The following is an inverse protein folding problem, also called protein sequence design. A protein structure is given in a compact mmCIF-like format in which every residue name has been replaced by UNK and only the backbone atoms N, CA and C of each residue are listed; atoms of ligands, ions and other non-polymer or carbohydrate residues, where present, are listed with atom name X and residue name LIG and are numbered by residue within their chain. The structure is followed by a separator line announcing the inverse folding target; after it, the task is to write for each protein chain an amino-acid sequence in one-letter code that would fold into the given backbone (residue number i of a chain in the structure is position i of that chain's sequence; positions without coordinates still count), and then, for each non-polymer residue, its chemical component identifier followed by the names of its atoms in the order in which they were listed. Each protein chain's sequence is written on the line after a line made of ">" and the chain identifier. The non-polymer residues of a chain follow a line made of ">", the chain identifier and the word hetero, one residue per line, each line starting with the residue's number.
data_IF_446085932000
#
_entry.id   IF_446085932000
#
_cell.length_a   1.000
_cell.length_b   1.000
_cell.length_c   1.000
_cell.angle_alpha   90.00
_cell.angle_beta   90.00
_cell.angle_gamma   90.00
#
_symmetry.space_group_name_H-M   'P 1'
#
loop_
_entity.id
_entity.type
_entity.pdbx_description
1 polymer ?
#
# COMPACT_ATOMS: atom_id res chain seq x y z
N UNK A 1 30.30 -73.86 -13.59
CA UNK A 1 31.52 -74.01 -14.78
C UNK A 1 32.52 -72.93 -13.42
N UNK A 2 33.53 -73.61 -13.26
CA UNK A 2 34.80 -72.72 -13.66
C UNK A 2 34.79 -71.46 -12.16
N UNK A 3 35.14 -71.76 -10.61
CA UNK A 3 36.43 -71.90 -10.37
C UNK A 3 37.29 -70.31 -10.59
N UNK A 4 38.15 -69.64 -9.56
CA UNK A 4 38.18 -69.63 -8.29
C UNK A 4 38.94 -68.28 -8.11
N UNK A 5 39.23 -68.36 -6.70
CA UNK A 5 40.17 -68.15 -5.62
C UNK A 5 39.49 -68.05 -4.02
N UNK A 6 40.14 -68.98 -3.32
CA UNK A 6 40.07 -69.01 -2.18
C UNK A 6 41.48 -68.54 -1.25
N UNK A 7 41.47 -67.91 -0.53
CA UNK A 7 40.87 -68.80 1.20
C UNK A 7 41.36 -67.61 1.90
N UNK A 8 40.26 -67.71 3.03
CA UNK A 8 40.24 -67.78 4.37
C UNK A 8 40.89 -67.25 5.09
N UNK A 9 40.80 -66.40 6.21
CA UNK A 9 40.39 -66.50 7.54
C UNK A 9 40.09 -65.69 8.39
N UNK A 10 38.59 -65.91 9.49
CA UNK A 10 38.28 -65.56 11.04
C UNK A 10 38.62 -64.02 11.13
N UNK A 11 37.64 -63.53 12.11
CA UNK A 11 36.14 -63.75 12.67
C UNK A 11 36.09 -62.13 13.29
N UNK A 12 34.60 -62.25 13.47
CA UNK A 12 33.54 -60.86 13.96
C UNK A 12 34.03 -60.84 15.45
N UNK A 13 34.11 -59.37 15.61
CA UNK A 13 33.31 -59.20 17.00
C UNK A 13 32.53 -57.66 16.89
N UNK A 14 31.74 -57.49 17.62
CA UNK A 14 30.43 -55.87 17.52
C UNK A 14 31.24 -55.34 18.83
N UNK A 15 30.45 -53.85 18.59
CA UNK A 15 31.03 -52.51 19.20
C UNK A 15 30.54 -52.43 20.62
N UNK A 16 30.70 -52.41 21.63
CA UNK A 16 30.51 -51.71 22.85
C UNK A 16 31.41 -51.27 23.46
N UNK A 17 31.10 -49.76 23.88
CA UNK A 17 32.29 -48.69 24.41
C UNK A 17 31.56 -47.67 25.91
N UNK A 18 32.79 -48.20 26.30
CA UNK A 18 32.61 -47.27 27.75
C UNK A 18 31.73 -47.98 28.72
N UNK A 19 32.72 -48.72 29.70
CA UNK A 19 33.44 -47.93 31.80
C UNK A 19 33.92 -49.13 31.96
N UNK A 20 34.87 -49.16 32.20
CA UNK A 20 36.38 -49.84 32.92
C UNK A 20 36.47 -48.84 34.26
N UNK A 21 35.97 -49.05 34.55
CA UNK A 21 36.01 -48.69 36.51
C UNK A 21 35.00 -49.77 38.08
N UNK A 22 35.32 -51.16 37.47
CA UNK A 22 34.77 -51.80 39.18
C UNK A 22 36.25 -53.02 38.92
N UNK A 23 36.37 -52.74 40.54
CA UNK A 23 36.92 -54.02 41.54
C UNK A 23 38.63 -54.74 40.85
N UNK A 24 39.47 -54.23 40.80
CA UNK A 24 40.61 -54.87 41.20
C UNK A 24 41.31 -54.96 43.27
N UNK A 25 40.58 -56.12 43.33
CA UNK A 25 40.04 -56.21 44.73
C UNK A 25 41.96 -57.20 44.48
N UNK A 26 42.93 -56.76 44.45
CA UNK A 26 44.48 -57.49 44.74
C UNK A 26 43.84 -57.80 46.34
N UNK A 27 44.04 -59.29 47.05
CA UNK A 27 44.49 -59.24 47.82
C UNK A 27 46.05 -59.16 48.20
N UNK A 28 46.26 -58.01 49.35
CA UNK A 28 47.31 -58.29 49.65
C UNK A 28 47.46 -59.51 50.73
N UNK A 29 48.86 -59.49 50.60
CA UNK A 29 48.87 -60.78 51.38
C UNK A 29 49.52 -59.64 53.06
N UNK A 30 48.89 -59.87 54.37
CA UNK A 30 48.87 -59.22 55.67
C UNK A 30 50.60 -60.07 56.04
N UNK A 31 51.79 -60.10 55.57
CA UNK A 31 52.32 -60.38 57.11
C UNK A 31 53.54 -59.45 57.13
N UNK A 32 52.99 -59.08 58.53
CA UNK A 32 53.71 -58.55 59.80
C UNK A 32 54.46 -57.60 59.68
N UNK A 33 53.56 -56.44 59.77
CA UNK A 33 54.89 -55.58 59.95
C UNK A 33 54.94 -54.91 61.69
N UNK A 34 55.36 -54.75 62.23
CA UNK A 34 55.71 -54.22 64.01
C UNK A 34 55.90 -52.86 64.05
N UNK A 35 54.98 -52.28 65.40
CA UNK A 35 54.79 -51.02 65.72
C UNK A 35 54.03 -50.11 65.54
N UNK A 36 53.41 -49.31 66.30
CA UNK A 36 51.85 -49.33 66.51
C UNK A 36 51.62 -48.00 66.28
N UNK A 37 52.55 -46.80 66.00
CA UNK A 37 52.51 -46.19 65.60
C UNK A 37 52.64 -44.89 64.24
N UNK A 38 53.17 -46.17 63.43
CA UNK A 38 52.44 -45.40 61.54
C UNK A 38 51.70 -46.17 61.23
N UNK A 39 50.88 -47.23 61.56
CA UNK A 39 49.52 -46.86 61.93
C UNK A 39 48.77 -45.91 60.99
N UNK A 40 48.94 -44.95 62.13
CA UNK A 40 48.19 -43.88 62.24
C UNK A 40 48.47 -43.04 61.54
N UNK A 41 49.80 -42.94 60.75
CA UNK A 41 50.55 -42.07 59.58
C UNK A 41 50.26 -42.41 58.60
N UNK A 42 50.11 -43.92 58.10
CA UNK A 42 49.58 -44.51 56.66
C UNK A 42 48.26 -44.61 56.41
N UNK A 43 47.71 -44.59 57.59
CA UNK A 43 45.91 -44.50 57.25
C UNK A 43 45.41 -43.46 56.93
N UNK A 44 46.09 -42.19 57.39
CA UNK A 44 46.35 -40.31 56.81
C UNK A 44 46.08 -40.47 55.04
N UNK A 45 47.26 -40.92 54.89
CA UNK A 45 48.02 -41.42 53.30
C UNK A 45 46.78 -42.26 52.11
N UNK A 46 46.42 -43.17 52.96
CA UNK A 46 45.56 -43.77 51.63
C UNK A 46 43.68 -43.79 51.87
N UNK A 47 43.38 -43.04 52.47
CA UNK A 47 42.11 -42.61 52.43
C UNK A 47 41.89 -41.77 51.17
N UNK A 48 40.77 -42.50 50.01
CA UNK A 48 40.59 -41.50 49.49
C UNK A 48 40.08 -40.33 49.04
N UNK A 49 40.74 -39.51 48.08
CA UNK A 49 40.53 -38.05 48.22
C UNK A 49 38.81 -37.87 48.03
N UNK A 50 38.18 -36.98 49.16
CA UNK A 50 36.71 -36.82 48.91
C UNK A 50 36.63 -35.68 48.06
N UNK A 51 36.06 -36.21 46.89
CA UNK A 51 35.80 -34.77 46.37
C UNK A 51 34.28 -33.92 46.52
N UNK A 52 35.22 -33.13 47.24
CA UNK A 52 33.83 -32.23 48.10
C UNK A 52 32.99 -31.24 46.80
N UNK A 53 33.55 -31.12 45.67
CA UNK A 53 33.07 -30.48 44.36
C UNK A 53 31.75 -31.50 43.95
N UNK A 54 32.49 -32.91 43.82
CA UNK A 54 31.57 -33.53 42.88
C UNK A 54 30.25 -34.04 43.65
N UNK A 55 30.52 -34.18 45.56
CA UNK A 55 29.74 -34.19 46.23
C UNK A 55 28.76 -33.38 46.87
N UNK A 56 28.64 -31.99 46.13
CA UNK A 56 28.47 -30.89 46.66
C UNK A 56 28.27 -30.62 48.48
N UNK A 57 29.97 -31.25 48.51
CA UNK A 57 30.21 -30.48 50.10
C UNK A 57 30.88 -28.98 50.12
N UNK A 58 31.26 -28.52 49.43
CA UNK A 58 32.08 -27.15 49.18
C UNK A 58 31.48 -26.30 49.88
N UNK A 59 31.75 -25.19 49.98
CA UNK A 59 30.95 -23.98 50.78
C UNK A 59 31.78 -22.35 49.68
N UNK A 60 32.02 -22.88 48.32
CA UNK A 60 31.96 -21.79 47.78
C UNK A 60 30.63 -21.10 47.15
N UNK A 61 31.18 -19.76 46.73
CA UNK A 61 30.20 -19.29 46.37
C UNK A 61 29.64 -19.52 44.99
N UNK A 62 28.29 -18.81 44.97
CA UNK A 62 27.38 -19.49 43.53
C UNK A 62 28.46 -19.15 42.28
N UNK A 63 28.71 -17.76 42.67
CA UNK A 63 29.60 -17.07 41.55
C UNK A 63 31.26 -17.96 41.67
N UNK A 64 31.38 -19.17 41.92
CA UNK A 64 32.33 -19.28 42.12
C UNK A 64 32.75 -20.80 41.51
N UNK A 65 33.78 -21.20 40.99
CA UNK A 65 34.40 -22.52 40.45
C UNK A 65 35.16 -23.13 41.78
N UNK A 66 34.54 -24.41 41.73
CA UNK A 66 35.23 -25.28 42.91
C UNK A 66 35.93 -26.32 42.12
N UNK A 67 37.21 -26.04 42.90
CA UNK A 67 38.36 -27.17 42.39
C UNK A 67 38.46 -28.19 43.42
N UNK A 68 38.41 -29.37 43.29
CA UNK A 68 39.22 -30.14 44.11
C UNK A 68 40.45 -30.41 44.20
N UNK A 69 41.28 -30.48 45.41
CA UNK A 69 42.31 -30.73 45.56
C UNK A 69 42.46 -31.95 46.41
N UNK A 70 44.15 -32.26 46.73
CA UNK A 70 44.42 -34.13 47.84
C UNK A 70 44.04 -32.90 48.93
N UNK A 71 43.22 -33.70 49.57
CA UNK A 71 42.58 -33.35 51.01
C UNK A 71 41.95 -32.29 51.35
N UNK A 72 41.38 -31.34 49.97
CA UNK A 72 40.47 -30.04 50.43
C UNK A 72 39.97 -29.79 48.85
N UNK A 73 39.61 -28.92 49.23
CA UNK A 73 38.93 -27.83 47.99
C UNK A 73 39.66 -26.36 47.45
N UNK A 74 39.28 -25.52 46.47
CA UNK A 74 39.77 -24.51 46.51
C UNK A 74 38.19 -23.84 45.77
N UNK A 75 37.94 -22.55 46.26
CA UNK A 75 37.41 -21.95 45.43
C UNK A 75 37.67 -20.09 44.48
N UNK A 76 37.12 -20.64 43.44
CA UNK A 76 38.02 -19.37 42.85
C UNK A 76 36.76 -18.87 42.22
N UNK A 77 36.67 -17.39 42.33
CA UNK A 77 35.69 -16.36 41.22
C UNK A 77 35.85 -16.89 40.37
N UNK A 78 34.48 -16.60 39.61
CA UNK A 78 34.42 -17.12 38.02
C UNK A 78 34.68 -15.82 37.46
N UNK A 79 35.24 -15.89 36.20
CA UNK A 79 35.52 -14.31 35.25
C UNK A 79 34.27 -13.56 35.50
N UNK A 80 34.92 -12.09 35.70
CA UNK A 80 33.95 -11.12 35.89
C UNK A 80 33.96 -10.89 37.28
N UNK A 81 34.23 -11.78 38.05
CA UNK A 81 33.77 -12.03 39.79
C UNK A 81 35.26 -11.61 40.67
N UNK A 82 35.17 -10.76 41.60
CA UNK A 82 36.57 -10.75 42.75
C UNK A 82 36.39 -10.93 44.29
N UNK A 83 36.93 -11.89 44.57
CA UNK A 83 37.35 -11.98 45.88
C UNK A 83 37.51 -13.25 46.68
N UNK A 84 37.47 -14.20 47.51
CA UNK A 84 38.28 -15.19 48.04
C UNK A 84 37.65 -16.20 47.50
N UNK A 85 36.47 -16.43 46.75
CA UNK A 85 36.00 -17.31 46.11
C UNK A 85 34.61 -18.32 46.85
N UNK A 86 34.88 -18.26 48.25
CA UNK A 86 33.36 -18.22 48.91
C UNK A 86 32.26 -17.07 49.09
N UNK A 87 33.02 -15.82 48.93
CA UNK A 87 32.12 -14.19 48.84
C UNK A 87 32.97 -14.16 47.13
N UNK A 88 32.11 -13.91 46.39
CA UNK A 88 32.45 -12.99 44.86
C UNK A 88 31.17 -12.10 44.75
N UNK A 89 31.91 -11.15 44.23
CA UNK A 89 31.64 -9.73 43.68
C UNK A 89 32.05 -9.66 42.72
N UNK A 90 30.67 -9.28 41.92
CA UNK A 90 30.80 -8.58 40.84
C UNK A 90 31.80 -7.62 40.42
N UNK A 91 32.41 -7.19 38.94
CA UNK A 91 33.01 -6.66 38.76
C UNK A 91 32.62 -5.57 38.16
N UNK A 92 32.30 -4.32 38.66
CA UNK A 92 31.60 -3.12 37.83
C UNK A 92 33.02 -2.50 36.55
N UNK A 93 33.17 -3.23 35.32
CA UNK A 93 34.19 -2.80 34.40
C UNK A 93 33.26 -1.39 33.90
N UNK A 94 32.39 -0.89 34.02
CA UNK A 94 32.08 0.78 34.01
C UNK A 94 33.02 1.51 34.96
N UNK A 95 32.76 1.13 35.70
CA UNK A 95 33.44 2.17 37.13
C UNK A 95 34.89 2.11 36.70
N UNK A 96 35.36 1.32 35.47
CA UNK A 96 36.90 1.67 35.61
C UNK A 96 37.16 3.17 34.91
N UNK A 97 38.36 3.58 34.93
CA UNK A 97 38.83 4.91 34.56
C UNK A 97 38.91 5.22 32.96
N UNK A 98 38.46 4.21 31.83
CA UNK A 98 37.89 4.29 30.79
C UNK A 98 36.55 3.46 30.22
N UNK A 99 35.60 3.60 30.93
CA UNK A 99 34.28 3.09 30.96
C UNK A 99 34.07 1.61 30.27
N UNK A 100 35.26 0.96 30.89
CA UNK A 100 35.12 -0.73 29.99
C UNK A 100 35.36 -0.15 28.81
N UNK A 101 35.92 1.01 28.20
CA UNK A 101 36.34 1.00 27.15
C UNK A 101 35.08 1.15 26.43
N UNK A 102 33.73 1.91 26.24
CA UNK A 102 32.91 1.99 25.46
C UNK A 102 32.90 3.68 25.27
N UNK A 103 32.69 4.03 23.91
CA UNK A 103 32.60 5.23 23.64
C UNK A 103 31.68 6.01 24.16
N UNK A 104 29.68 5.17 24.34
CA UNK A 104 28.68 6.38 24.74
C UNK A 104 29.18 5.24 26.42
N UNK A 105 27.81 4.60 26.60
CA UNK A 105 27.23 3.97 27.55
C UNK A 105 27.77 2.84 27.96
N UNK A 106 28.13 2.52 28.77
CA UNK A 106 28.81 1.22 29.28
C UNK A 106 27.60 0.49 30.51
N UNK A 107 27.01 -0.61 30.39
CA UNK A 107 26.35 -1.33 31.48
C UNK A 107 26.76 -2.51 32.26
N UNK A 108 27.10 -2.27 33.53
CA UNK A 108 27.22 -3.30 34.17
C UNK A 108 26.35 -4.43 34.03
N UNK A 109 26.51 -5.78 34.17
CA UNK A 109 25.72 -6.60 34.11
C UNK A 109 26.56 -7.89 34.73
N UNK A 110 26.19 -8.72 35.86
CA UNK A 110 26.68 -9.95 36.72
C UNK A 110 27.51 -10.99 35.66
N UNK A 111 28.46 -10.41 36.29
CA UNK A 111 29.94 -11.23 35.34
C UNK A 111 30.31 -10.87 33.99
N UNK A 112 29.68 -10.06 33.53
CA UNK A 112 30.46 -9.19 32.30
C UNK A 112 30.17 -7.52 32.12
N UNK A 113 30.10 -6.94 30.80
CA UNK A 113 29.33 -5.49 30.87
C UNK A 113 29.45 -5.73 28.91
N UNK A 114 28.42 -4.49 28.92
CA UNK A 114 28.18 -4.65 27.67
C UNK A 114 28.06 -3.17 27.09
N UNK A 115 28.81 -2.23 26.16
CA UNK A 115 28.37 -1.05 25.27
C UNK A 115 27.14 -0.71 24.44
N UNK A 116 26.53 0.07 25.18
CA UNK A 116 25.39 0.56 24.17
C UNK A 116 25.59 2.36 23.78
N UNK A 117 24.90 2.17 22.95
CA UNK A 117 24.91 3.32 21.85
C UNK A 117 23.72 4.26 22.15
N UNK A 118 24.09 5.72 22.18
CA UNK A 118 22.90 6.82 21.98
C UNK A 118 21.96 6.87 20.70
N UNK A 119 21.16 7.22 21.20
CA UNK A 119 20.23 7.38 19.81
C UNK A 119 20.95 7.53 19.03
N UNK A 120 20.71 7.56 17.22
CA UNK A 120 21.18 7.67 16.18
C UNK A 120 22.63 7.55 16.19
N UNK A 121 22.69 6.30 17.21
CA UNK A 121 24.12 5.67 16.63
C UNK A 121 23.75 4.04 16.58
N UNK A 122 24.91 3.25 15.90
CA UNK A 122 24.71 1.99 16.13
C UNK A 122 26.52 0.88 16.84
N UNK A 123 25.81 0.07 17.27
CA UNK A 123 27.57 -0.80 17.95
C UNK A 123 27.90 -1.24 16.72
N UNK A 124 29.50 -0.97 16.68
CA UNK A 124 30.66 -1.32 15.83
C UNK A 124 30.68 -2.59 16.36
N UNK A 125 31.59 -3.34 15.04
CA UNK A 125 31.54 -5.29 15.03
C UNK A 125 32.42 -5.30 16.43
N UNK A 126 33.47 -3.85 16.52
CA UNK A 126 34.65 -4.81 18.03
C UNK A 126 33.87 -4.30 19.52
N UNK A 127 31.62 -4.00 19.43
CA UNK A 127 31.35 -4.28 20.69
C UNK A 127 31.33 -2.76 21.60
N UNK A 128 32.73 -1.96 21.10
CA UNK A 128 32.55 -0.78 21.88
C UNK A 128 32.99 0.44 20.96
N UNK A 129 33.28 1.02 19.81
CA UNK A 129 32.47 2.00 19.53
C UNK A 129 31.35 2.19 18.37
N UNK A 130 30.64 3.35 18.57
CA UNK A 130 29.74 3.60 18.31
C UNK A 130 29.99 4.45 16.48
N UNK A 131 29.47 4.26 15.65
CA UNK A 131 29.18 4.39 14.11
C UNK A 131 27.58 5.00 13.95
N UNK A 132 28.31 6.23 13.86
CA UNK A 132 26.90 7.06 13.03
C UNK A 132 25.90 6.18 12.48
N UNK A 133 24.80 6.38 12.49
CA UNK A 133 23.43 6.24 11.39
C UNK A 133 23.48 6.92 10.73
N UNK A 134 23.42 6.82 9.31
CA UNK A 134 23.40 7.58 7.77
C UNK A 134 21.92 7.46 7.64
N UNK A 135 21.34 8.47 7.88
CA UNK A 135 19.67 8.24 7.81
C UNK A 135 19.62 8.78 6.22
N UNK A 136 20.34 9.49 5.58
CA UNK A 136 20.23 9.89 4.27
C UNK A 136 20.34 8.95 3.24
N UNK A 137 21.83 7.55 3.53
CA UNK A 137 21.62 7.02 2.96
C UNK A 137 20.69 5.83 2.80
N UNK A 138 19.60 5.92 3.63
CA UNK A 138 18.47 4.75 3.39
C UNK A 138 17.75 5.10 1.89
N UNK A 139 17.30 4.03 1.64
CA UNK A 139 16.25 4.01 0.88
C UNK A 139 15.49 5.43 -0.23
N UNK A 140 14.94 5.52 1.17
CA UNK A 140 13.79 7.14 1.06
C UNK A 140 14.77 8.42 1.44
N UNK A 141 16.06 8.27 1.84
CA UNK A 141 16.79 9.67 1.75
C UNK A 141 16.06 10.35 3.11
N UNK A 142 16.04 9.15 4.42
CA UNK A 142 15.34 9.81 5.66
C UNK A 142 13.96 10.35 5.66
N UNK A 143 12.98 9.96 4.61
CA UNK A 143 11.91 10.98 4.56
C UNK A 143 12.05 12.21 4.23
N UNK A 144 13.18 12.62 3.93
CA UNK A 144 13.56 14.26 3.68
C UNK A 144 12.83 14.06 2.02
N UNK A 145 11.65 15.46 1.32
CA UNK A 145 11.37 15.36 0.18
C UNK A 145 12.65 16.01 -0.94
N UNK A 146 13.58 17.07 -0.52
CA UNK A 146 14.31 17.65 -0.78
C UNK A 146 16.19 16.80 -0.61
N UNK A 147 16.38 17.79 -0.19
CA UNK A 147 18.09 17.13 0.23
C UNK A 147 18.07 16.85 1.82
N UNK A 148 18.67 15.68 2.08
CA UNK A 148 19.21 14.92 3.27
C UNK A 148 20.41 14.99 3.82
N UNK A 149 20.50 15.84 4.88
CA UNK A 149 22.21 16.28 5.50
C UNK A 149 22.36 15.15 6.67
N UNK A 150 23.13 14.27 6.53
CA UNK A 150 23.58 13.10 7.48
C UNK A 150 24.26 14.03 8.22
N UNK A 151 23.86 14.42 10.10
CA UNK A 151 25.17 14.92 11.56
C UNK A 151 24.93 13.92 12.39
N UNK A 152 26.22 13.86 12.69
CA UNK A 152 26.68 12.77 14.21
C UNK A 152 25.15 12.69 15.08
N UNK A 153 24.60 11.65 14.96
CA UNK A 153 23.58 11.62 15.91
C UNK A 153 21.99 11.93 15.34
N UNK A 154 21.68 12.50 13.77
CA UNK A 154 20.43 12.78 13.75
C UNK A 154 21.04 13.00 12.21
N UNK A 155 19.77 13.80 11.44
CA UNK A 155 19.71 14.18 10.47
C UNK A 155 18.98 15.46 10.10
N UNK A 156 19.08 16.38 9.61
CA UNK A 156 18.08 17.25 8.51
C UNK A 156 18.02 17.45 7.09
N UNK A 157 16.58 17.42 7.21
CA UNK A 157 16.37 18.24 5.45
C UNK A 157 16.57 19.17 5.16
N UNK A 158 16.79 20.00 3.84
CA UNK A 158 16.97 21.13 3.50
C UNK A 158 16.14 21.00 2.22
N UNK A 159 15.59 22.29 1.67
CA UNK A 159 14.84 22.82 0.94
C UNK A 159 15.67 23.89 0.17
N UNK A 160 15.17 23.35 -1.40
CA UNK A 160 15.83 24.42 -2.80
C UNK A 160 15.18 25.22 -2.10
N UNK A 161 15.99 26.61 -2.69
CA UNK A 161 15.08 28.22 -2.72
C UNK A 161 13.78 28.18 -2.70
N UNK A 162 12.93 28.98 -2.41
CA UNK A 162 11.48 29.16 -2.47
C UNK A 162 10.70 28.28 -1.14
N UNK A 163 11.39 27.11 -0.79
CA UNK A 163 10.65 26.57 -0.15
C UNK A 163 11.07 26.00 1.43
N UNK A 164 10.37 26.18 2.39
CA UNK A 164 10.84 25.77 3.91
C UNK A 164 10.18 24.28 4.39
N UNK A 165 10.69 23.78 5.39
CA UNK A 165 10.02 22.91 6.37
C UNK A 165 8.58 22.87 6.88
N UNK A 166 7.48 21.77 6.53
CA UNK A 166 6.57 21.94 7.29
C UNK A 166 6.65 22.03 9.18
N UNK A 167 6.03 22.36 9.67
CA UNK A 167 5.90 21.71 11.32
C UNK A 167 6.81 20.48 11.63
N UNK A 168 6.69 19.12 11.01
CA UNK A 168 7.13 18.45 10.42
C UNK A 168 8.24 17.90 10.36
N UNK A 169 9.29 18.58 9.58
CA UNK A 169 10.25 18.63 9.99
C UNK A 169 11.10 18.15 8.65
N UNK A 170 10.17 17.25 7.61
CA UNK A 170 10.28 16.58 7.04
C UNK A 170 9.30 16.69 5.04
N UNK A 171 7.90 17.48 5.82
CA UNK A 171 6.93 17.97 4.34
C UNK A 171 7.59 19.45 4.15
N UNK A 172 7.32 20.17 2.24
CA UNK A 172 7.23 21.46 2.11
C UNK A 172 6.24 22.25 2.61
N UNK A 173 6.65 23.51 3.17
CA UNK A 173 5.73 24.63 2.60
C UNK A 173 6.44 25.60 2.33
N UNK A 174 5.16 26.26 1.32
CA UNK A 174 5.97 27.35 0.24
C UNK A 174 6.27 28.57 1.03
N UNK A 175 7.59 29.04 1.36
CA UNK A 175 8.10 30.43 2.08
C UNK A 175 7.07 31.22 1.07
N UNK A 176 5.79 31.85 1.02
CA UNK A 176 5.12 33.02 0.88
C UNK A 176 5.65 34.36 1.38
N UNK A 177 6.71 35.04 1.08
CA UNK A 177 5.84 36.53 0.59
C UNK A 177 7.12 37.07 -0.73
N UNK A 178 5.75 37.35 -1.48
CA UNK A 178 6.38 37.84 -2.80
C UNK A 178 6.68 36.59 -3.88
N UNK A 179 5.76 36.61 -5.07
CA UNK A 179 6.49 35.83 -6.01
C UNK A 179 6.58 34.06 -6.16
N UNK A 180 5.57 33.52 -6.16
CA UNK A 180 5.19 32.60 -6.62
C UNK A 180 4.72 32.46 -8.07
N UNK A 181 4.97 32.55 -9.68
CA UNK A 181 3.86 32.78 -10.89
C UNK A 181 2.59 32.20 -10.20
N UNK A 182 1.34 32.93 -10.16
CA UNK A 182 0.49 32.66 -9.43
C UNK A 182 -0.50 31.52 -10.52
N UNK A 183 0.16 30.73 -11.41
CA UNK A 183 -0.23 29.82 -12.17
C UNK A 183 0.32 28.61 -11.66
N UNK A 184 1.13 28.50 -11.16
CA UNK A 184 2.22 27.27 -10.61
C UNK A 184 1.46 26.05 -9.31
N UNK A 185 0.70 26.71 -9.10
CA UNK A 185 -0.41 25.61 -8.00
C UNK A 185 -1.76 25.52 -8.83
N UNK A 186 -1.56 24.17 -9.47
CA UNK A 186 -2.86 23.63 -10.00
C UNK A 186 -3.90 24.55 -11.37
N UNK A 187 -2.82 25.27 -11.64
CA UNK A 187 -2.83 25.89 -12.84
C UNK A 187 -4.03 27.12 -12.30
N UNK A 188 -3.79 27.53 -11.20
CA UNK A 188 -4.94 28.43 -10.48
C UNK A 188 -6.42 27.85 -10.84
N UNK A 189 -7.11 26.85 -10.81
CA UNK A 189 -7.89 26.22 -11.28
C UNK A 189 -8.48 26.84 -12.45
N UNK A 190 -7.54 27.36 -13.60
CA UNK A 190 -8.07 27.27 -14.65
C UNK A 190 -8.13 26.22 -15.51
N UNK A 191 -8.78 25.45 -16.65
CA UNK A 191 -8.97 24.43 -17.02
C UNK A 191 -8.06 24.43 -18.19
N UNK A 192 -7.76 25.10 -18.83
CA UNK A 192 -6.49 25.49 -19.95
C UNK A 192 -5.01 26.37 -19.84
N UNK A 193 -5.28 27.71 -19.95
CA UNK A 193 -4.09 28.20 -19.70
C UNK A 193 -4.32 29.19 -18.82
N UNK A 194 -3.62 29.69 -17.90
CA UNK A 194 -3.45 30.55 -17.03
C UNK A 194 -2.14 31.78 -17.32
N UNK A 195 -2.74 32.88 -16.86
CA UNK A 195 -2.35 33.65 -17.44
C UNK A 195 -1.81 35.34 -16.19
N UNK A 196 -1.01 35.36 -15.75
CA UNK A 196 -0.95 36.79 -15.32
C UNK A 196 -0.82 38.45 -16.06
N UNK A 197 -1.78 39.19 -15.15
CA UNK A 197 -2.08 39.89 -15.50
C UNK A 197 -1.20 41.45 -15.35
N UNK A 198 -1.28 42.52 -15.63
CA UNK A 198 -0.43 43.54 -15.86
C UNK A 198 -0.36 43.81 -14.14
N UNK A 199 -1.87 43.91 -13.76
CA UNK A 199 -2.14 44.12 -12.23
C UNK A 199 -1.71 43.38 -10.88
N UNK A 200 -1.22 42.04 -11.16
CA UNK A 200 -0.93 40.82 -10.50
C UNK A 200 -2.20 40.38 -10.14
N UNK A 201 -3.23 40.16 -11.01
CA UNK A 201 -4.53 39.30 -11.22
C UNK A 201 -4.45 38.31 -11.83
N UNK A 202 -4.92 36.99 -11.67
CA UNK A 202 -4.67 35.89 -12.53
C UNK A 202 -6.04 36.09 -13.88
N UNK A 203 -5.85 35.62 -15.13
CA UNK A 203 -6.96 35.46 -15.63
C UNK A 203 -6.23 34.36 -16.44
N UNK A 204 -7.97 33.16 -17.19
CA UNK A 204 -7.78 32.23 -17.59
C UNK A 204 -8.42 32.40 -18.84
N UNK A 205 -7.28 31.28 -20.30
CA UNK A 205 -7.68 31.65 -21.30
C UNK A 205 -7.74 30.03 -21.63
N UNK A 206 -8.21 30.09 -22.78
CA UNK A 206 -8.75 28.80 -23.58
C UNK A 206 -7.54 28.70 -24.92
N UNK A 207 -7.03 27.34 -25.27
CA UNK A 207 -6.49 27.01 -26.31
C UNK A 207 -7.91 27.01 -27.34
N UNK A 208 -7.22 27.05 -28.43
CA UNK A 208 -8.01 27.44 -29.78
C UNK A 208 -9.28 26.13 -29.93
N UNK A 209 -10.28 26.45 -30.40
CA UNK A 209 -11.51 25.76 -30.20
C UNK A 209 -12.47 25.39 -29.16
N UNK A 210 -11.96 26.05 -27.95
CA UNK A 210 -12.42 26.02 -26.80
C UNK A 210 -12.91 27.71 -26.22
N UNK A 211 -14.04 27.81 -25.94
CA UNK A 211 -14.59 29.17 -24.98
C UNK A 211 -14.80 28.99 -23.41
N UNK A 212 -14.19 30.06 -22.98
CA UNK A 212 -14.40 30.26 -21.54
C UNK A 212 -15.81 30.47 -21.15
N UNK A 213 -16.03 29.40 -20.09
CA UNK A 213 -17.42 29.56 -19.30
C UNK A 213 -17.40 30.82 -18.75
N UNK A 214 -18.40 31.25 -17.91
CA UNK A 214 -19.17 31.97 -17.06
C UNK A 214 -18.43 31.88 -15.84
N UNK A 215 -18.04 30.98 -15.29
CA UNK A 215 -17.23 30.92 -14.48
C UNK A 215 -15.68 31.41 -14.55
N UNK A 216 -15.41 32.23 -15.61
CA UNK A 216 -13.92 32.47 -16.24
C UNK A 216 -12.47 31.53 -15.39
N UNK A 217 -13.35 30.36 -15.80
CA UNK A 217 -12.23 29.08 -14.85
C UNK A 217 -11.87 28.01 -16.24
N UNK A 218 -13.29 27.55 -16.82
CA UNK A 218 -13.65 26.82 -17.34
C UNK A 218 -13.49 26.90 -18.96
N UNK A 219 -13.04 26.09 -19.50
CA UNK A 219 -13.16 25.77 -20.91
C UNK A 219 -14.13 24.67 -21.87
N UNK A 220 -15.03 25.06 -22.64
CA UNK A 220 -15.96 24.47 -23.27
C UNK A 220 -15.91 23.95 -24.68
N UNK A 221 -15.37 22.78 -24.84
CA UNK A 221 -15.56 23.13 -26.58
C UNK A 221 -16.54 23.79 -27.64
N UNK A 222 -16.16 23.69 -28.58
CA UNK A 222 -16.70 24.73 -29.49
C UNK A 222 -17.19 23.39 -30.68
N UNK A 223 -18.14 24.04 -31.66
CA UNK A 223 -18.86 23.16 -32.83
C UNK A 223 -18.03 24.01 -34.03
N UNK A 224 -17.47 25.73 -33.47
CA UNK A 224 -16.25 25.76 -34.59
C UNK A 224 -14.94 25.32 -34.85
N UNK A 225 -14.43 24.35 -33.71
CA UNK A 225 -13.49 23.77 -34.10
C UNK A 225 -14.01 22.17 -34.12
N UNK A 226 -13.53 21.32 -35.13
CA UNK A 226 -13.77 19.68 -35.60
C UNK A 226 -15.14 19.64 -34.88
N UNK A 227 -16.29 20.42 -35.37
CA UNK A 227 -17.56 20.88 -35.05
C UNK A 227 -18.18 19.78 -33.79
N UNK A 228 -17.26 20.26 -32.98
CA UNK A 228 -17.18 20.01 -31.67
C UNK A 228 -17.41 18.47 -31.08
N UNK A 229 -16.37 17.99 -32.44
CA UNK A 229 -16.34 16.00 -32.34
C UNK A 229 -17.25 15.94 -33.02
N UNK A 230 -18.69 15.97 -33.43
CA UNK A 230 -19.84 15.83 -33.88
C UNK A 230 -19.60 15.29 -35.18
N UNK A 231 -19.95 14.13 -35.44
CA UNK A 231 -19.94 13.78 -36.95
C UNK A 231 -20.59 13.91 -38.07
N UNK A 232 -21.66 15.08 -37.93
CA UNK A 232 -23.08 15.07 -38.57
C UNK A 232 -23.02 16.47 -37.82
N UNK A 233 -24.06 17.09 -37.22
CA UNK A 233 -24.89 18.35 -36.65
C UNK A 233 -24.12 18.56 -35.51
N UNK A 234 -23.62 19.72 -35.12
CA UNK A 234 -23.48 20.25 -33.76
C UNK A 234 -24.29 21.32 -33.37
N UNK A 235 -24.34 21.15 -32.15
CA UNK A 235 -25.47 22.45 -31.29
C UNK A 235 -24.57 22.75 -29.89
N UNK A 236 -24.47 24.02 -29.97
CA UNK A 236 -23.55 25.27 -28.85
C UNK A 236 -24.45 24.42 -27.88
N UNK A 237 -23.93 24.48 -26.31
CA UNK A 237 -24.73 24.41 -25.07
C UNK A 237 -23.66 24.85 -24.33
N UNK A 238 -24.32 24.97 -22.73
CA UNK A 238 -23.85 25.79 -22.07
C UNK A 238 -22.59 24.70 -21.58
N UNK A 239 -22.87 23.45 -21.36
CA UNK A 239 -21.92 22.66 -21.04
C UNK A 239 -20.64 22.08 -21.95
N UNK A 240 -21.22 22.20 -23.04
CA UNK A 240 -20.17 21.75 -24.43
C UNK A 240 -21.13 21.68 -25.41
N UNK A 241 -20.51 21.05 -26.79
CA UNK A 241 -21.82 20.52 -27.93
C UNK A 241 -22.22 19.34 -27.92
N UNK A 242 -23.58 19.25 -28.31
CA UNK A 242 -24.39 18.72 -28.32
C UNK A 242 -24.27 17.98 -29.70
N UNK A 243 -23.91 17.00 -29.99
CA UNK A 243 -24.06 16.11 -31.49
C UNK A 243 -25.42 15.33 -31.64
N UNK A 244 -25.93 15.92 -32.85
CA UNK A 244 -27.30 15.04 -33.40
C UNK A 244 -26.61 14.30 -35.43
N UNK A 245 -27.53 13.56 -35.44
CA UNK A 245 -26.85 13.39 -36.71
C UNK A 245 -28.16 13.61 -37.74
N UNK A 246 -28.38 13.20 -39.21
CA UNK A 246 -28.65 13.82 -40.29
C UNK A 246 -30.30 12.11 -40.46
N UNK A 247 -30.86 12.63 -41.09
CA UNK A 247 -31.79 11.82 -41.16
C UNK A 247 -31.21 10.48 -41.93
N UNK A 248 -31.89 9.11 -41.15
CA UNK A 248 -31.18 7.73 -41.31
C UNK A 248 -30.23 7.33 -40.46
N UNK A 249 -29.55 8.25 -39.90
CA UNK A 249 -28.70 8.12 -38.56
C UNK A 249 -28.84 7.91 -37.59
N UNK A 250 -28.20 7.20 -36.85
CA UNK A 250 -28.21 7.38 -35.27
C UNK A 250 -26.95 7.60 -34.30
N UNK A 251 -27.22 7.97 -33.41
CA UNK A 251 -26.43 8.69 -32.72
C UNK A 251 -25.49 7.71 -31.91
N UNK A 252 -24.53 7.40 -31.92
CA UNK A 252 -23.78 6.58 -31.38
C UNK A 252 -23.43 6.65 -29.91
N UNK A 253 -23.83 5.49 -28.95
CA UNK A 253 -23.34 5.19 -27.42
C UNK A 253 -22.57 6.48 -27.23
N UNK A 254 -21.46 6.93 -27.96
CA UNK A 254 -20.44 7.55 -27.57
C UNK A 254 -20.37 8.94 -27.72
N UNK A 255 -22.07 9.23 -27.94
CA UNK A 255 -22.41 10.66 -28.31
C UNK A 255 -22.15 11.42 -29.37
N UNK A 256 -21.18 11.13 -30.21
CA UNK A 256 -20.72 12.21 -31.06
C UNK A 256 -20.79 11.66 -32.08
N UNK A 257 -20.31 10.03 -32.74
CA UNK A 257 -20.65 9.41 -34.18
C UNK A 257 -22.15 9.08 -34.65
N UNK A 258 -21.71 8.86 -35.75
CA UNK A 258 -23.50 8.35 -36.26
C UNK A 258 -23.12 7.67 -37.07
N UNK A 259 -23.92 6.31 -36.95
CA UNK A 259 -24.15 5.06 -37.26
C UNK A 259 -25.09 4.91 -38.42
N UNK A 260 -25.23 4.03 -38.74
CA UNK A 260 -26.42 3.61 -39.61
C UNK A 260 -27.20 2.98 -38.92
N UNK A 261 -28.45 3.62 -38.33
CA UNK A 261 -29.49 3.07 -37.52
C UNK A 261 -29.91 1.90 -37.54
N UNK A 262 -29.75 0.92 -38.97
CA UNK A 262 -30.19 -0.41 -39.09
C UNK A 262 -29.04 -1.42 -38.76
N UNK A 263 -29.24 -2.35 -37.79
CA UNK A 263 -28.79 -3.53 -37.12
C UNK A 263 -28.92 -4.23 -38.37
N UNK A 264 -28.03 -4.91 -38.81
CA UNK A 264 -27.64 -6.29 -39.70
C UNK A 264 -28.08 -7.59 -39.00
N UNK A 265 -29.29 -8.13 -39.41
CA UNK A 265 -29.17 -9.61 -38.78
C UNK A 265 -28.64 -10.84 -40.17
N UNK A 266 -27.49 -11.67 -39.79
CA UNK A 266 -27.27 -12.38 -40.69
C UNK A 266 -27.93 -14.05 -40.47
N UNK A 267 -28.93 -14.01 -41.15
CA UNK A 267 -29.42 -15.22 -41.09
C UNK A 267 -29.56 -15.54 -42.72
N UNK A 268 -28.64 -16.96 -42.45
CA UNK A 268 -28.35 -17.67 -44.30
C UNK A 268 -28.51 -17.09 -45.25
N UNK A 269 -27.05 -16.63 -45.46
CA UNK A 269 -26.47 -16.65 -47.28
C UNK A 269 -27.36 -15.87 -48.03
N UNK A 270 -28.08 -14.71 -47.82
CA UNK A 270 -29.15 -14.13 -48.45
C UNK A 270 -29.00 -12.43 -47.65
N UNK A 271 -27.53 -11.37 -48.33
CA UNK A 271 -28.01 -10.30 -47.76
C UNK A 271 -29.28 -9.39 -48.25
N UNK A 272 -30.36 -9.39 -47.17
CA UNK A 272 -32.04 -9.07 -47.49
C UNK A 272 -31.71 -7.77 -46.44
N UNK A 273 -31.81 -6.74 -47.59
CA UNK A 273 -32.04 -5.24 -47.00
C UNK A 273 -33.55 -5.29 -46.01
N UNK A 274 -33.24 -5.79 -45.04
CA UNK A 274 -35.05 -5.99 -44.04
C UNK A 274 -34.78 -4.35 -43.93
N UNK A 275 -35.83 -3.96 -44.47
CA UNK A 275 -36.65 -2.76 -44.65
C UNK A 275 -36.75 -2.39 -42.76
N UNK A 276 -36.92 -1.82 -42.40
CA UNK A 276 -37.25 -1.85 -40.75
C UNK A 276 -38.79 -2.41 -40.69
N UNK A 277 -39.23 -3.24 -40.32
CA UNK A 277 -40.03 -3.57 -39.62
C UNK A 277 -40.05 -3.57 -37.99
N UNK A 278 -39.97 -2.14 -37.78
CA UNK A 278 -40.42 -2.10 -36.44
C UNK A 278 -42.07 -2.74 -35.78
N UNK A 279 -41.47 -3.91 -35.15
CA UNK A 279 -43.14 -4.44 -35.41
C UNK A 279 -43.76 -3.66 -33.78
N UNK A 280 -45.14 -4.49 -33.94
CA UNK A 280 -46.28 -3.61 -32.34
C UNK A 280 -45.19 -3.55 -31.02
N UNK A 281 -44.99 -5.19 -30.87
CA UNK A 281 -44.12 -5.28 -29.79
C UNK A 281 -42.62 -4.34 -29.18
N UNK A 282 -42.04 -3.40 -30.68
CA UNK A 282 -40.99 -2.58 -29.65
C UNK A 282 -41.30 -1.14 -30.35
N UNK A 283 -41.74 -0.38 -29.40
CA UNK A 283 -41.86 1.08 -29.24
C UNK A 283 -43.59 1.15 -30.04
N UNK A 284 -44.72 0.30 -30.31
CA UNK A 284 -45.69 0.08 -30.48
C UNK A 284 -45.42 0.19 -32.14
N UNK A 285 -44.68 -0.07 -32.42
CA UNK A 285 -44.25 0.17 -34.17
C UNK A 285 -43.85 1.43 -34.41
N UNK A 286 -44.33 2.74 -33.26
CA UNK A 286 -43.94 4.08 -33.68
C UNK A 286 -45.66 4.39 -33.59
N UNK A 287 -46.54 3.77 -33.24
CA UNK A 287 -48.22 4.42 -33.41
C UNK A 287 -48.26 4.83 -32.01
N UNK A 288 -49.02 6.25 -32.74
CA UNK A 288 -49.74 6.98 -31.01
C UNK A 288 -50.63 5.87 -30.19
N UNK A 289 -51.16 5.34 -30.99
CA UNK A 289 -52.46 4.93 -30.43
C UNK A 289 -52.17 3.63 -31.05
N UNK A 290 -53.04 2.69 -31.93
CA UNK A 290 -53.07 1.37 -32.22
C UNK A 290 -52.18 0.95 -33.15
N UNK A 291 -51.46 -0.10 -32.97
CA UNK A 291 -50.78 -1.00 -33.52
C UNK A 291 -51.24 -2.27 -33.96
N UNK A 292 -50.84 -2.65 -35.34
CA UNK A 292 -51.66 -3.71 -36.37
C UNK A 292 -50.03 -4.32 -37.41
N UNK A 293 -49.68 -5.65 -36.55
CA UNK A 293 -48.42 -6.08 -37.24
C UNK A 293 -49.21 -6.56 -38.97
N UNK A 294 -47.86 -6.37 -39.73
CA UNK A 294 -48.67 -6.68 -41.57
C UNK A 294 -46.94 -7.24 -41.91
N UNK A 295 -47.79 -7.77 -42.92
CA UNK A 295 -46.21 -8.32 -43.66
C UNK A 295 -45.07 -7.46 -43.82
N UNK A 296 -45.47 -5.88 -44.19
CA UNK A 296 -44.67 -5.21 -44.65
C UNK A 296 -44.55 -4.05 -43.47
N UNK A 297 -44.44 -4.45 -42.77
CA UNK A 297 -44.38 -3.06 -41.54
C UNK A 297 -45.96 -3.13 -39.95
N UNK A 298 -45.78 -2.58 -39.50
CA UNK A 298 -46.48 -1.84 -38.16
C UNK A 298 -47.75 -0.85 -39.18
N UNK A 299 -48.97 -1.36 -39.23
CA UNK A 299 -50.06 -0.20 -39.57
C UNK A 299 -50.45 0.32 -38.42
N UNK A 300 -50.81 1.60 -38.21
CA UNK A 300 -51.10 2.30 -37.38
C UNK A 300 -52.36 2.43 -37.50
N UNK A 301 -53.23 2.92 -36.65
CA UNK A 301 -54.54 3.07 -36.37
C UNK A 301 -55.19 4.40 -35.20
N UNK A 302 -55.89 4.91 -35.12
CA UNK A 302 -56.39 5.78 -33.97
C UNK A 302 -57.66 5.19 -33.32
N UNK A 303 -57.79 5.66 -32.26
CA UNK A 303 -59.13 5.83 -31.30
C UNK A 303 -59.72 6.89 -32.00
N UNK A 304 -61.58 6.52 -31.22
CA UNK A 304 -62.81 7.29 -32.19
C UNK A 304 -62.20 8.72 -31.71
N UNK A 305 -62.39 9.82 -32.63
CA UNK A 305 -62.43 11.35 -32.58
C UNK A 305 -60.87 12.03 -32.85
N UNK A 306 -60.14 10.65 -33.44
CA UNK A 306 -58.82 10.76 -33.33
C UNK A 306 -58.45 10.71 -35.19
N UNK A 307 -57.80 11.39 -36.06
CA UNK A 307 -57.44 10.84 -37.68
C UNK A 307 -55.82 10.83 -37.39
N UNK A 308 -55.59 9.77 -38.10
CA UNK A 308 -54.23 9.52 -38.46
C UNK A 308 -53.53 10.69 -39.37
N UNK A 309 -52.40 11.45 -38.85
CA UNK A 309 -51.94 12.61 -38.91
C UNK A 309 -51.05 11.37 -40.60
N UNK A 310 -50.96 12.46 -41.60
CA UNK A 310 -49.91 12.41 -42.87
C UNK A 310 -48.96 11.57 -42.84
N UNK A 311 -48.36 11.68 -41.30
CA UNK A 311 -46.92 10.68 -40.95
C UNK A 311 -46.89 9.09 -40.97
N UNK A 312 -48.50 9.16 -41.09
CA UNK A 312 -48.94 7.35 -40.47
C UNK A 312 -48.56 7.02 -39.40
N UNK A 313 -48.18 7.53 -38.50
CA UNK A 313 -47.55 7.11 -37.27
C UNK A 313 -48.97 7.97 -35.36
N UNK A 314 -49.13 9.42 -35.94
CA UNK A 314 -49.48 10.38 -35.12
C UNK A 314 -51.09 10.41 -35.27
N UNK A 315 -52.12 10.31 -33.79
CA UNK A 315 -52.98 11.05 -34.14
C UNK A 315 -53.30 12.11 -33.65
N UNK A 316 -54.23 12.61 -34.51
CA UNK A 316 -54.45 14.01 -33.73
C UNK A 316 -56.11 14.17 -33.72
N UNK A 317 -56.53 14.93 -32.55
CA UNK A 317 -57.47 15.22 -32.60
C UNK A 317 -58.92 15.82 -33.65
N UNK A 318 -59.84 15.58 -34.23
CA UNK A 318 -60.61 16.64 -34.90
C UNK A 318 -61.35 17.25 -34.00
N UNK A 319 -60.97 18.46 -33.78
CA UNK A 319 -61.28 19.87 -33.73
C UNK A 319 -60.78 20.90 -34.74
N UNK A 320 -61.83 21.52 -36.08
CA UNK A 320 -61.80 22.36 -36.69
C UNK A 320 -60.70 22.62 -37.90
N UNK A 321 -61.34 22.09 -39.07
CA UNK A 321 -61.07 22.71 -40.26
C UNK A 321 -62.05 23.76 -40.61
N UNK A 322 -61.68 25.36 -40.29
CA UNK A 322 -62.03 25.83 -41.25
C UNK A 322 -61.27 27.20 -40.28
N UNK A 323 -60.58 27.92 -40.44
CA UNK A 323 -60.50 29.36 -41.07
C UNK A 323 -59.35 29.89 -41.52
N UNK A 324 -59.06 30.52 -42.49
CA UNK A 324 -58.34 31.36 -43.19
C UNK A 324 -58.10 32.49 -42.31
N UNK A 325 -56.83 32.96 -41.32
CA UNK A 325 -56.27 33.85 -41.27
C UNK A 325 -56.00 35.45 -42.05
N UNK A 326 -56.40 36.45 -42.41
CA UNK A 326 -55.82 37.49 -42.36
C UNK A 326 -55.20 38.61 -41.24
N UNK A 327 -54.56 39.27 -40.90
CA UNK A 327 -53.38 39.91 -40.01
C UNK A 327 -54.30 40.74 -39.07
N UNK A 328 -53.74 40.72 -37.56
CA UNK A 328 -53.96 41.67 -37.14
C UNK A 328 -54.30 41.83 -35.67
N UNK A 329 -53.02 42.42 -34.56
CA UNK A 329 -53.14 42.66 -33.32
C UNK A 329 -53.83 41.80 -32.51
N UNK A 330 -52.77 41.36 -31.10
CA UNK A 330 -52.94 41.84 -30.17
C UNK A 330 -53.97 41.85 -29.05
N UNK A 331 -54.16 40.85 -28.15
CA UNK A 331 -54.37 41.87 -26.98
C UNK A 331 -54.25 40.22 -25.92
N UNK A 332 -53.49 40.67 -24.92
CA UNK A 332 -53.33 40.40 -23.57
C UNK A 332 -54.42 39.99 -22.91
N UNK A 333 -54.62 38.81 -22.43
CA UNK A 333 -55.81 38.71 -21.05
C UNK A 333 -56.94 37.26 -21.83
N UNK A 334 -56.05 35.91 -21.06
CA UNK A 334 -56.94 34.82 -20.62
C UNK A 334 -56.19 33.84 -20.38
N UNK A 335 -54.77 33.65 -19.69
CA UNK A 335 -54.22 32.89 -19.68
C UNK A 335 -53.44 32.75 -17.81
N UNK A 336 -54.40 33.15 -16.99
CA UNK A 336 -54.13 32.53 -15.58
C UNK A 336 -54.67 31.47 -15.03
N UNK A 337 -55.75 30.51 -15.71
CA UNK A 337 -57.16 30.30 -15.03
C UNK A 337 -56.55 28.63 -15.08
N UNK A 338 -55.55 28.18 -15.96
CA UNK A 338 -55.73 26.69 -16.04
C UNK A 338 -54.23 26.06 -15.85
N UNK A 339 -53.68 26.64 -14.92
CA UNK A 339 -52.43 26.02 -14.23
C UNK A 339 -52.78 25.18 -12.94
N UNK A 340 -54.07 25.17 -12.25
CA UNK A 340 -54.64 24.63 -10.49
C UNK A 340 -55.10 23.64 -11.21
N UNK A 341 -55.50 22.95 -12.26
CA UNK A 341 -56.40 21.52 -11.92
C UNK A 341 -55.71 20.44 -12.63
N UNK A 342 -54.28 20.80 -13.72
CA UNK A 342 -53.63 19.07 -13.84
C UNK A 342 -53.36 18.52 -12.46
N UNK A 343 -52.72 19.20 -11.26
CA UNK A 343 -52.12 18.75 -10.25
C UNK A 343 -52.56 17.36 -9.61
N UNK A 344 -53.86 16.77 -9.97
CA UNK A 344 -55.29 16.05 -9.72
C UNK A 344 -55.32 14.80 -10.23
N UNK A 345 -54.18 14.44 -11.58
CA UNK A 345 -54.12 13.06 -12.07
C UNK A 345 -53.09 12.15 -11.69
N UNK A 346 -51.88 12.59 -11.54
CA UNK A 346 -50.82 11.99 -10.86
C UNK A 346 -50.36 11.59 -9.53
N UNK A 347 -51.37 11.08 -9.05
CA UNK A 347 -51.72 9.86 -7.40
C UNK A 347 -52.54 8.89 -7.77
N UNK A 348 -52.12 8.31 -8.65
CA UNK A 348 -52.33 6.39 -8.54
C UNK A 348 -51.68 6.08 -9.34
#
# INVERSE_FOLDING_TARGET
>A
MTTSLTFIRTECVFVVRLRQYAAAAAAVRLQEMPERSTQSLLISFLSADVDECAEALDSCSMDAICQNTLKSYKCICKSGYKGDGKHCEDIDECASEYNGGCVHECINIPGNYRCTCYDGFRLAHDGHNCLDIDECASEYNGGCVHECINIPGNYRCTCYDGFRLAHDGHNLRFNGTKDVPTCMDKNHGCAHICRETPKGSIACECRPGFQLTKNSRDCKLTCNYGNGGCQHICEEMDHGPRCSCHMKFALHSDGKTCNDGWKWLVISNLSFCCSGLVTCNYGNGGCQHICEEMDHGPRCSCHMKFALHSDGKTCVGEFSLHHTTPPGQLLWNQISEFHSTFRAYCEK
#
